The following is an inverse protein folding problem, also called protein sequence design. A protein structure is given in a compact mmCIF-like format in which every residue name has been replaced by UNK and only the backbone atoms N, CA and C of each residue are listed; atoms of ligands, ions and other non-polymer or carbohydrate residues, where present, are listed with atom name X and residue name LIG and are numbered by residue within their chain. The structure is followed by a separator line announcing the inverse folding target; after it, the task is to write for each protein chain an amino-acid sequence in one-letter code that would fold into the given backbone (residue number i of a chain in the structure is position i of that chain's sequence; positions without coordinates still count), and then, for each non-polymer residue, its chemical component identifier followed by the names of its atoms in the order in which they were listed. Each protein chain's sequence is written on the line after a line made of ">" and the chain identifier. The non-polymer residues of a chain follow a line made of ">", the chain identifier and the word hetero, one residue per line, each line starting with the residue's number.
data_IF_710924248261
#
_entry.id   IF_710924248261
#
_cell.length_a   1.000
_cell.length_b   1.000
_cell.length_c   1.000
_cell.angle_alpha   90.00
_cell.angle_beta   90.00
_cell.angle_gamma   90.00
#
_symmetry.space_group_name_H-M   'P 1'
#
loop_
_entity.id
_entity.type
_entity.pdbx_description
1 polymer ?
#
# COMPACT_ATOMS: atom_id res chain seq x y z
N UNK A 1 8.28 -12.61 -13.90
CA UNK A 1 7.81 -12.51 -12.65
C UNK A 1 6.29 -11.54 -13.16
N UNK A 2 6.71 -10.66 -13.49
CA UNK A 2 5.92 -9.63 -13.91
C UNK A 2 4.60 -9.85 -15.05
N UNK A 3 5.14 -10.56 -15.92
CA UNK A 3 4.07 -11.18 -16.80
C UNK A 3 3.00 -11.86 -16.27
N UNK A 4 3.32 -12.71 -15.39
CA UNK A 4 2.55 -13.37 -14.80
C UNK A 4 1.15 -13.07 -13.77
N UNK A 5 1.75 -11.43 -13.28
CA UNK A 5 1.18 -10.32 -12.40
C UNK A 5 -0.16 -9.48 -13.42
N UNK A 6 0.69 -9.41 -14.28
CA UNK A 6 -0.03 -8.66 -15.36
C UNK A 6 -0.98 -9.40 -16.42
N UNK A 7 -0.53 -10.73 -16.58
CA UNK A 7 -1.28 -11.77 -16.85
C UNK A 7 -2.54 -12.12 -16.32
N UNK A 8 -2.55 -12.17 -14.92
CA UNK A 8 -3.28 -12.37 -14.22
C UNK A 8 -4.38 -11.22 -13.43
N UNK A 9 -4.16 -10.74 -13.82
CA UNK A 9 -4.79 -9.21 -13.77
C UNK A 9 -5.71 -8.92 -14.83
N UNK A 10 -5.44 -9.14 -16.25
CA UNK A 10 -6.02 -9.11 -16.81
C UNK A 10 -7.08 -9.85 -17.27
N UNK A 11 -6.63 -11.21 -16.64
CA UNK A 11 -7.42 -12.35 -16.86
C UNK A 11 -8.55 -11.91 -15.62
N UNK A 12 -8.49 -11.14 -15.05
CA UNK A 12 -9.60 -11.24 -14.09
C UNK A 12 -10.37 -9.82 -13.93
N UNK A 13 -9.77 -8.80 -14.88
CA UNK A 13 -10.43 -8.10 -15.54
C UNK A 13 -11.47 -8.85 -16.27
N UNK A 14 -11.52 -9.57 -17.48
CA UNK A 14 -12.04 -10.16 -18.33
C UNK A 14 -12.70 -10.63 -17.62
N UNK A 15 -12.35 -11.54 -16.96
CA UNK A 15 -13.58 -12.65 -16.43
C UNK A 15 -14.55 -11.94 -15.42
N UNK A 16 -14.10 -10.68 -14.70
CA UNK A 16 -15.42 -9.54 -14.52
C UNK A 16 -16.17 -9.17 -15.07
N UNK A 17 -15.48 -8.51 -16.51
CA UNK A 17 -16.22 -7.92 -17.37
C UNK A 17 -17.35 -9.13 -18.51
N UNK A 18 -16.77 -10.73 -18.53
CA UNK A 18 -17.60 -11.22 -19.15
C UNK A 18 -19.05 -12.14 -18.33
N UNK A 19 -18.31 -12.35 -16.98
CA UNK A 19 -19.23 -13.47 -16.08
C UNK A 19 -19.99 -12.89 -15.29
N UNK A 20 -20.74 -11.81 -16.00
CA UNK A 20 -21.76 -11.15 -14.62
C UNK A 20 -22.08 -12.02 -13.34
N UNK A 21 -20.82 -11.26 -12.46
CA UNK A 21 -20.40 -12.28 -11.10
C UNK A 21 -20.90 -12.50 -10.29
N UNK A 22 -20.93 -13.82 -9.37
CA UNK A 22 -21.69 -14.53 -8.51
C UNK A 22 -20.95 -13.28 -7.26
N UNK A 23 -21.85 -13.52 -6.75
CA UNK A 23 -22.27 -12.86 -5.49
C UNK A 23 -21.09 -12.19 -4.77
N UNK A 24 -20.70 -11.14 -4.87
CA UNK A 24 -19.53 -10.32 -4.27
C UNK A 24 -19.26 -11.09 -2.98
N UNK A 25 -19.83 -11.54 -2.37
CA UNK A 25 -19.81 -12.34 -1.00
C UNK A 25 -18.94 -13.56 -1.16
N UNK A 26 -18.67 -14.27 -2.34
CA UNK A 26 -17.93 -15.24 -2.35
C UNK A 26 -16.70 -15.21 -2.74
N UNK A 27 -16.88 -13.89 -3.93
CA UNK A 27 -15.26 -13.18 -4.34
C UNK A 27 -14.54 -12.95 -3.26
N UNK A 28 -14.81 -12.20 -2.26
CA UNK A 28 -14.43 -11.51 -1.20
C UNK A 28 -13.89 -12.51 -0.07
N UNK A 29 -14.51 -14.03 0.39
CA UNK A 29 -14.11 -15.27 0.47
C UNK A 29 -12.88 -15.47 0.13
N UNK A 30 -13.10 -15.68 -1.34
CA UNK A 30 -11.93 -16.29 -2.20
C UNK A 30 -10.56 -15.58 -1.78
N UNK A 31 -10.92 -14.18 -2.35
CA UNK A 31 -9.77 -13.32 -2.20
C UNK A 31 -9.05 -13.40 -0.63
N UNK A 32 -9.68 -13.27 0.62
CA UNK A 32 -9.22 -13.34 1.96
C UNK A 32 -8.40 -14.50 2.31
N UNK A 33 -9.17 -15.66 1.35
CA UNK A 33 -8.40 -16.86 2.01
C UNK A 33 -7.08 -16.86 1.23
N UNK A 34 -7.20 -16.26 -0.65
CA UNK A 34 -5.93 -16.42 -1.17
C UNK A 34 -4.53 -15.51 -0.48
N UNK A 35 -5.33 -14.33 -0.05
CA UNK A 35 -3.72 -13.48 0.68
C UNK A 35 -3.79 -14.12 2.05
N UNK A 36 -4.85 -14.71 2.81
CA UNK A 36 -4.24 -15.40 4.15
C UNK A 36 -3.30 -16.75 4.00
N UNK A 37 -3.12 -17.47 2.73
CA UNK A 37 -2.49 -18.20 2.27
C UNK A 37 -1.23 -17.90 1.65
N UNK A 38 -1.59 -16.86 0.95
CA UNK A 38 0.05 -15.57 0.38
C UNK A 38 1.02 -15.40 1.79
N UNK A 39 0.01 -14.88 2.82
CA UNK A 39 1.03 -14.20 3.62
C UNK A 39 1.66 -15.29 4.61
N UNK A 40 0.53 -16.55 4.77
CA UNK A 40 1.39 -17.91 5.37
C UNK A 40 2.42 -18.32 5.08
N UNK A 41 2.40 -18.03 3.67
CA UNK A 41 3.65 -18.21 2.61
C UNK A 41 4.60 -17.74 2.77
N UNK A 42 4.53 -16.52 3.13
CA UNK A 42 5.65 -15.70 3.04
C UNK A 42 6.11 -15.84 4.64
N UNK A 43 5.11 -15.99 5.50
CA UNK A 43 5.47 -15.91 7.10
C UNK A 43 6.43 -17.25 7.27
N UNK A 44 5.83 -17.87 6.57
CA UNK A 44 6.61 -19.63 6.49
C UNK A 44 7.89 -19.71 5.98
N UNK A 45 8.28 -18.95 4.78
CA UNK A 45 9.31 -18.32 4.16
C UNK A 45 10.18 -17.75 5.48
N UNK A 46 10.00 -16.85 5.89
CA UNK A 46 10.64 -16.12 6.96
C UNK A 46 10.94 -16.91 8.03
N UNK A 47 10.30 -17.49 8.39
CA UNK A 47 10.37 -18.41 9.67
C UNK A 47 11.37 -19.45 9.48
N UNK A 48 11.78 -20.03 8.29
CA UNK A 48 12.93 -20.59 7.64
C UNK A 48 14.22 -20.44 7.68
N UNK A 49 13.91 -18.46 7.45
CA UNK A 49 15.19 -17.84 7.86
C UNK A 49 15.61 -18.60 9.37
N UNK A 50 17.17 -19.19 9.34
CA UNK A 50 17.76 -19.52 10.54
C UNK A 50 18.54 -17.99 11.33
N UNK A 51 18.80 -17.14 10.19
CA UNK A 51 19.68 -16.32 11.04
C UNK A 51 18.43 -14.70 10.81
N UNK A 52 17.01 -15.11 10.62
CA UNK A 52 16.62 -13.67 10.56
C UNK A 52 16.56 -12.80 11.95
N UNK A 53 16.57 -13.24 13.12
CA UNK A 53 16.57 -13.16 14.12
C UNK A 53 17.99 -11.37 14.14
N UNK A 54 18.89 -12.50 13.67
CA UNK A 54 20.25 -11.47 13.86
C UNK A 54 20.08 -10.90 12.61
N UNK A 55 19.53 -10.71 11.16
CA UNK A 55 19.00 -10.05 10.17
C UNK A 55 18.26 -8.97 10.69
N UNK A 56 17.08 -9.00 11.76
CA UNK A 56 16.75 -8.19 12.50
C UNK A 56 16.87 -7.28 13.39
N UNK A 57 17.83 -7.73 13.81
CA UNK A 57 19.09 -6.76 14.85
C UNK A 57 19.98 -6.03 14.48
N UNK A 58 20.53 -6.28 13.29
CA UNK A 58 21.52 -6.27 12.59
C UNK A 58 20.60 -4.92 11.28
N UNK A 59 19.52 -4.65 11.57
CA UNK A 59 18.95 -3.48 10.48
C UNK A 59 19.48 -2.01 10.58
N UNK A 60 19.53 -1.43 9.75
CA UNK A 60 20.69 -0.17 9.84
C UNK A 60 18.95 0.52 10.83
N UNK A 61 19.26 1.62 11.45
CA UNK A 61 18.63 2.22 12.25
C UNK A 61 17.74 3.08 11.84
N UNK A 62 18.25 3.65 10.39
CA UNK A 62 17.22 4.69 8.76
C UNK A 62 16.23 3.51 8.60
N UNK A 63 16.53 2.05 8.68
CA UNK A 63 14.74 1.35 8.04
C UNK A 63 13.56 1.46 9.41
N UNK A 64 14.09 2.12 10.35
CA UNK A 64 13.15 2.61 11.09
C UNK A 64 12.51 3.79 10.76
N UNK A 65 13.38 5.15 10.23
CA UNK A 65 12.58 5.66 9.83
C UNK A 65 11.99 6.01 7.81
N UNK A 66 12.18 4.50 7.79
CA UNK A 66 11.15 4.89 6.46
C UNK A 66 9.77 4.56 6.37
N UNK A 67 9.04 4.56 7.44
CA UNK A 67 7.49 4.67 6.98
C UNK A 67 7.55 6.37 7.31
N UNK A 68 8.14 6.44 8.06
CA UNK A 68 7.99 8.07 8.26
C UNK A 68 8.46 9.20 6.60
N UNK A 69 8.93 8.24 6.11
CA UNK A 69 9.79 8.54 4.79
C UNK A 69 8.62 8.69 4.21
N UNK A 70 8.21 7.51 3.67
CA UNK A 70 6.70 6.79 2.89
C UNK A 70 6.10 8.06 3.15
N UNK A 71 5.33 8.43 4.37
CA UNK A 71 4.47 9.31 4.89
C UNK A 71 4.58 10.20 4.07
N UNK A 72 5.77 11.43 4.60
CA UNK A 72 6.26 12.59 4.06
C UNK A 72 6.42 12.90 2.37
N UNK A 73 6.62 11.51 1.65
CA UNK A 73 7.21 11.69 0.61
C UNK A 73 5.61 10.93 -0.07
N UNK A 74 4.38 10.72 0.47
CA UNK A 74 2.81 10.55 -0.25
C UNK A 74 2.46 11.46 -0.15
N UNK A 75 2.47 12.71 1.35
CA UNK A 75 1.92 13.82 1.09
C UNK A 75 2.43 14.19 0.35
N UNK A 76 3.91 14.77 0.04
CA UNK A 76 4.45 15.88 -0.71
C UNK A 76 3.78 15.20 -2.18
N UNK A 77 3.94 13.72 -2.29
CA UNK A 77 3.64 13.63 -3.55
C UNK A 77 2.09 14.41 -4.05
N UNK A 78 1.30 13.58 -3.36
CA UNK A 78 -0.02 14.00 -3.36
C UNK A 78 0.02 15.68 -3.44
N UNK A 79 0.61 16.58 -2.99
CA UNK A 79 0.36 17.86 -3.15
C UNK A 79 0.96 18.28 -4.01
N UNK A 80 2.09 17.93 -5.09
CA UNK A 80 2.46 17.93 -6.16
C UNK A 80 1.54 17.89 -7.33
N UNK A 81 1.05 16.23 -7.34
CA UNK A 81 0.28 15.73 -8.36
C UNK A 81 -0.90 16.78 -8.17
N UNK A 82 -1.12 17.41 -7.17
CA UNK A 82 -2.60 18.17 -6.76
C UNK A 82 -2.52 19.51 -7.70
N UNK A 83 -1.17 20.31 -7.32
CA UNK A 83 -1.02 21.48 -7.93
C UNK A 83 -0.62 21.56 -9.70
N UNK A 84 -0.65 20.28 -10.37
CA UNK A 84 -0.01 19.67 -11.81
C UNK A 84 -1.35 19.86 -12.12
N UNK A 85 -2.65 19.38 -11.40
CA UNK A 85 -3.66 19.47 -11.97
C UNK A 85 -5.20 20.29 -11.40
N UNK A 86 -4.20 21.51 -10.96
CA UNK A 86 -5.16 22.50 -10.37
C UNK A 86 -5.89 22.58 -9.12
N UNK A 87 -5.82 20.87 -8.82
CA UNK A 87 -6.34 20.72 -7.63
C UNK A 87 -6.24 21.09 -6.23
N UNK A 88 -6.69 21.28 -5.05
CA UNK A 88 -6.43 21.98 -3.84
C UNK A 88 -5.78 21.02 -3.09
N UNK A 89 -4.71 21.75 -2.88
CA UNK A 89 -2.89 21.31 -2.15
C UNK A 89 -3.43 20.40 -0.91
N UNK A 90 -4.74 21.04 -0.01
CA UNK A 90 -5.05 20.69 1.09
C UNK A 90 -5.80 19.40 1.07
N UNK A 91 -6.94 19.08 0.10
CA UNK A 91 -7.42 18.11 -0.37
C UNK A 91 -6.30 17.13 -0.74
N UNK A 92 -5.41 16.99 -1.82
CA UNK A 92 -4.51 16.32 -2.26
C UNK A 92 -3.55 15.81 -1.23
N UNK A 93 -3.35 16.76 -0.09
CA UNK A 93 -2.51 16.03 1.12
C UNK A 93 -3.45 14.74 1.71
N UNK A 94 -5.14 15.58 2.04
CA UNK A 94 -5.63 14.33 2.73
C UNK A 94 -5.70 13.28 1.93
N UNK A 95 -6.03 13.22 0.50
CA UNK A 95 -5.99 11.91 -0.34
C UNK A 95 -4.62 11.15 0.10
N UNK A 96 -3.13 11.97 -0.19
CA UNK A 96 -2.56 11.53 -0.02
C UNK A 96 -1.67 10.69 1.76
N UNK A 97 -2.15 11.04 2.26
CA UNK A 97 -2.61 10.66 3.68
C UNK A 97 -3.07 9.47 4.15
N UNK A 98 -3.94 9.34 3.15
CA UNK A 98 -4.58 7.58 3.17
C UNK A 98 -3.43 6.45 3.30
N UNK A 99 -1.84 6.65 2.67
CA UNK A 99 -1.15 6.04 2.68
C UNK A 99 -1.34 4.61 2.19
N UNK A 100 -2.29 4.07 1.60
CA UNK A 100 -2.72 2.90 0.91
C UNK A 100 -3.99 2.17 1.42
N UNK A 101 -4.17 2.61 2.39
CA UNK A 101 -5.70 2.08 3.34
C UNK A 101 -6.67 2.54 2.75
N UNK A 102 -7.44 2.73 1.80
CA UNK A 102 -8.22 3.39 0.85
C UNK A 102 -9.64 3.11 1.99
N UNK A 103 -9.76 1.43 2.59
CA UNK A 103 -11.32 1.55 3.03
C UNK A 103 -11.00 2.59 4.08
N UNK A 104 -10.10 2.41 5.30
CA UNK A 104 -10.51 3.36 6.19
C UNK A 104 -10.33 5.47 6.08
N UNK A 105 -9.25 5.63 5.16
CA UNK A 105 -8.89 6.77 4.87
C UNK A 105 -10.12 7.34 4.03
N UNK A 106 -10.82 6.70 3.09
CA UNK A 106 -12.23 7.02 2.16
C UNK A 106 -13.05 7.41 3.49
N UNK A 107 -13.29 6.37 4.61
CA UNK A 107 -14.42 6.78 4.99
C UNK A 107 -14.17 8.03 5.89
N UNK A 108 -13.17 8.07 6.50
CA UNK A 108 -12.69 9.09 7.36
C UNK A 108 -12.97 10.26 7.02
N UNK A 109 -12.28 10.39 5.49
CA UNK A 109 -12.57 11.83 4.79
C UNK A 109 -14.00 11.98 4.29
N UNK A 110 -14.70 10.95 4.09
CA UNK A 110 -16.00 11.28 3.63
C UNK A 110 -17.41 11.91 5.00
N UNK A 111 -16.39 10.97 5.85
CA UNK A 111 -17.63 11.21 7.20
C UNK A 111 -17.55 12.82 8.01
N UNK A 112 -16.15 13.09 7.55
CA UNK A 112 -15.60 14.55 8.65
C UNK A 112 -14.98 15.69 7.49
N UNK A 113 -15.11 15.75 6.50
CA UNK A 113 -14.55 16.16 5.33
C UNK A 113 -15.75 16.85 4.10
N UNK A 114 -15.34 15.84 3.51
CA UNK A 114 -16.53 15.60 2.01
C UNK A 114 -16.65 14.50 1.05
N UNK A 115 -17.34 14.07 0.73
CA UNK A 115 -17.79 12.38 0.46
C UNK A 115 -17.04 12.55 -1.06
N UNK A 116 -17.21 13.54 -2.08
CA UNK A 116 -16.37 13.34 -2.92
C UNK A 116 -14.57 13.29 -2.78
N UNK A 117 -14.10 14.24 -1.95
CA UNK A 117 -13.07 13.76 -1.72
C UNK A 117 -12.26 12.46 -0.54
N UNK A 118 -13.73 11.94 -0.36
CA UNK A 118 -13.69 10.45 -0.04
C UNK A 118 -13.21 9.36 -0.50
N UNK A 119 -14.15 9.35 -1.60
CA UNK A 119 -13.99 9.30 -3.33
C UNK A 119 -13.14 9.30 -3.96
N UNK A 120 -12.75 10.24 -4.14
CA UNK A 120 -11.51 10.31 -4.77
C UNK A 120 -10.37 9.50 -3.80
N UNK A 121 -10.08 9.93 -2.29
CA UNK A 121 -8.96 9.03 -1.57
C UNK A 121 -9.30 7.74 -2.11
N UNK A 122 -10.50 7.25 -1.86
CA UNK A 122 -10.68 5.50 -2.37
C UNK A 122 -9.86 5.00 -3.24
N UNK A 123 -10.36 5.43 -4.71
CA UNK A 123 -9.84 5.65 -5.98
C UNK A 123 -8.32 5.95 -5.90
N UNK A 124 -8.02 6.90 -5.50
CA UNK A 124 -6.59 7.01 -5.71
C UNK A 124 -5.59 5.80 -4.73
N UNK A 125 -6.07 5.83 -3.49
CA UNK A 125 -5.27 4.52 -3.00
C UNK A 125 -5.20 3.08 -3.51
N UNK A 126 -6.91 2.64 -4.03
CA UNK A 126 -6.55 1.59 -4.78
C UNK A 126 -6.11 1.36 -6.05
N UNK A 127 -6.07 2.69 -6.96
CA UNK A 127 -4.52 2.43 -7.76
C UNK A 127 -3.24 2.17 -7.12
N UNK A 128 -3.00 3.12 -6.27
CA UNK A 128 -1.85 3.08 -5.95
C UNK A 128 -1.66 1.48 -5.62
N UNK A 129 -2.29 0.70 -5.17
CA UNK A 129 -2.04 -0.52 -5.06
C UNK A 129 -1.97 -1.25 -6.19
N UNK A 130 -2.64 -1.05 -7.29
CA UNK A 130 -2.76 -2.07 -8.29
C UNK A 130 -0.93 -1.42 -8.67
N UNK A 131 -0.44 -0.31 -8.58
CA UNK A 131 0.77 0.50 -9.11
C UNK A 131 1.71 -0.05 -8.61
N UNK A 132 1.42 -0.29 -7.24
CA UNK A 132 2.47 -0.97 -6.50
C UNK A 132 2.92 -2.42 -6.75
N UNK A 133 1.40 -3.25 -6.79
CA UNK A 133 1.86 -4.87 -7.46
C UNK A 133 2.70 -4.73 -8.88
N UNK A 134 2.60 -3.86 -9.72
CA UNK A 134 2.90 -4.21 -10.94
C UNK A 134 4.29 -3.58 -11.03
N UNK A 135 4.70 -2.23 -10.61
CA UNK A 135 5.89 -1.86 -10.49
C UNK A 135 7.00 -1.76 -9.51
N UNK A 136 7.06 -2.67 -8.18
CA UNK A 136 7.65 -3.00 -7.11
C UNK A 136 8.33 -4.10 -7.64
N UNK A 137 8.37 -4.97 -8.97
CA UNK A 137 9.52 -5.32 -9.43
C UNK A 137 10.41 -4.76 -10.12
N UNK A 138 10.08 -3.41 -10.43
CA UNK A 138 10.91 -2.62 -11.39
C UNK A 138 11.33 -1.83 -10.27
N UNK A 139 10.96 -1.01 -9.28
CA UNK A 139 11.60 -0.43 -8.65
C UNK A 139 12.82 -1.15 -7.70
N UNK A 140 12.78 -2.16 -7.28
CA UNK A 140 13.55 -3.44 -6.63
C UNK A 140 14.92 -3.76 -7.66
N UNK A 141 14.11 -3.94 -9.20
CA UNK A 141 15.65 -3.66 -9.72
C UNK A 141 16.34 -2.56 -10.24
N UNK A 142 15.51 -1.35 -10.33
CA UNK A 142 16.31 -0.28 -10.81
C UNK A 142 16.59 0.62 -10.20
N UNK A 143 16.03 1.25 -8.78
CA UNK A 143 16.62 1.30 -7.55
C UNK A 143 16.99 1.17 -6.11
N UNK A 144 16.73 -0.08 -6.40
CA UNK A 144 17.34 -1.34 -5.04
C UNK A 144 16.18 -1.24 -4.73
N UNK A 145 16.49 -2.42 -3.38
CA UNK A 145 15.53 -2.87 -2.47
C UNK A 145 14.81 -1.93 -1.58
N UNK A 146 15.66 -1.16 -0.72
CA UNK A 146 14.72 -0.10 0.07
C UNK A 146 13.61 0.26 -0.41
N UNK A 147 13.83 1.42 -1.65
CA UNK A 147 12.69 2.12 -2.21
C UNK A 147 11.47 1.01 -3.17
N UNK A 148 12.02 -0.11 -3.31
CA UNK A 148 10.67 -1.11 -3.18
C UNK A 148 9.74 -1.58 -2.38
N UNK A 149 10.00 -0.79 -1.09
CA UNK A 149 8.80 -0.98 -0.19
C UNK A 149 8.25 0.08 -0.31
N UNK A 150 8.61 1.14 -0.65
CA UNK A 150 7.56 2.33 -0.69
C UNK A 150 6.10 2.39 -1.73
N UNK A 151 6.52 1.98 -2.83
CA UNK A 151 5.32 1.86 -3.83
C UNK A 151 3.62 1.43 -2.89
N UNK A 152 3.73 0.15 -2.16
CA UNK A 152 2.98 -0.18 -1.63
C UNK A 152 2.54 0.91 -0.41
N UNK A 153 3.40 1.39 0.42
CA UNK A 153 2.92 2.16 1.81
C UNK A 153 2.06 1.29 3.01
N UNK A 154 0.89 1.74 3.29
CA UNK A 154 0.38 0.47 4.22
C UNK A 154 0.00 -0.69 3.89
N UNK A 155 -0.16 -1.07 2.51
CA UNK A 155 -0.65 -2.50 2.10
C UNK A 155 0.99 -3.08 1.59
N UNK A 156 1.79 -2.74 2.28
CA UNK A 156 3.70 -3.06 2.33
C UNK A 156 3.17 -4.68 3.54
N UNK A 157 2.18 -4.21 4.31
CA UNK A 157 2.54 -5.08 5.30
C UNK A 157 1.43 -6.30 5.03
N UNK A 158 0.89 -6.51 3.80
CA UNK A 158 -0.78 -7.20 3.81
C UNK A 158 -0.27 -7.55 2.27
N UNK A 159 -1.00 -6.79 1.32
CA UNK A 159 -1.39 -7.34 -0.25
C UNK A 159 -0.14 -7.04 -0.82
N UNK A 160 0.55 -6.30 -0.76
CA UNK A 160 1.57 -5.61 -1.77
C UNK A 160 3.61 -6.99 -0.97
N UNK A 161 3.19 -7.19 0.13
CA UNK A 161 3.99 -7.90 1.05
C UNK A 161 5.23 -9.32 -0.06
N UNK A 162 3.98 -10.07 -0.34
CA UNK A 162 4.26 -11.02 -1.18
C UNK A 162 5.16 -10.85 -2.16
N UNK A 163 4.75 -9.73 -2.98
CA UNK A 163 5.35 -8.90 -4.37
C UNK A 163 7.17 -8.38 -3.82
N UNK A 164 7.18 -7.70 -2.89
CA UNK A 164 8.41 -7.16 -1.93
C UNK A 164 9.31 -8.49 -1.72
N UNK A 165 8.52 -9.00 -1.07
CA UNK A 165 9.52 -10.59 -0.46
C UNK A 165 9.88 -10.68 -1.95
N UNK A 166 9.24 -11.46 -3.14
CA UNK A 166 9.32 -11.84 -4.03
C UNK A 166 10.44 -11.56 -4.67
N UNK A 167 10.57 -9.71 -4.81
CA UNK A 167 11.12 -8.76 -6.14
C UNK A 167 12.61 -8.41 -4.85
N UNK A 168 12.78 -9.08 -3.64
CA UNK A 168 13.98 -8.48 -2.84
C UNK A 168 14.06 -9.54 -1.92
N UNK A 169 14.34 -9.81 -0.83
CA UNK A 169 15.03 -10.43 0.39
C UNK A 169 14.34 -10.53 1.67
N UNK A 170 14.02 -11.54 2.19
CA UNK A 170 13.46 -11.29 3.70
C UNK A 170 13.95 -10.48 4.39
N UNK A 171 15.12 -9.76 4.48
CA UNK A 171 15.25 -7.83 5.36
C UNK A 171 14.72 -7.24 4.96
N UNK A 172 14.30 -6.91 3.81
CA UNK A 172 13.21 -5.84 2.67
C UNK A 172 12.19 -6.22 3.22
N UNK A 173 11.62 -7.44 2.99
CA UNK A 173 10.23 -7.63 3.72
C UNK A 173 9.47 -7.46 5.13
N UNK A 174 10.65 -7.66 5.75
CA UNK A 174 10.48 -7.64 7.17
C UNK A 174 10.44 -6.06 7.49
N UNK A 175 11.39 -5.13 6.79
CA UNK A 175 11.12 -3.33 6.62
C UNK A 175 10.03 -3.46 5.91
N UNK A 176 9.48 -3.77 4.94
CA UNK A 176 8.26 -3.48 4.40
C UNK A 176 6.85 -3.79 5.04
N UNK A 177 7.33 -4.90 6.05
CA UNK A 177 5.64 -5.30 6.73
C UNK A 177 5.46 -4.15 8.31
N UNK A 178 6.97 -4.02 8.55
CA UNK A 178 7.31 -3.24 9.91
C UNK A 178 6.60 -1.82 9.60
N UNK A 179 7.13 -0.99 8.07
CA UNK A 179 6.76 0.40 7.38
C UNK A 179 5.22 0.34 7.30
N UNK A 180 4.32 -0.84 6.49
CA UNK A 180 3.04 -1.21 6.23
C UNK A 180 2.52 -1.00 7.60
N UNK A 181 2.67 -1.48 8.27
CA UNK A 181 2.05 -2.06 10.13
C UNK A 181 2.21 -0.26 10.40
N UNK A 182 3.07 0.38 10.64
CA UNK A 182 3.36 2.20 11.33
C UNK A 182 2.61 2.90 10.55
N UNK A 183 2.15 3.02 8.88
CA UNK A 183 1.53 3.42 8.41
C UNK A 183 0.11 3.26 8.32
N UNK A 184 -0.29 2.25 8.50
CA UNK A 184 -1.42 1.80 8.98
C UNK A 184 -2.25 2.51 10.16
N UNK A 185 -0.71 2.49 11.49
CA UNK A 185 -1.62 3.24 12.59
C UNK A 185 -1.33 4.74 12.19
N UNK A 186 -0.72 5.23 11.20
CA UNK A 186 -0.75 6.61 11.28
C UNK A 186 -2.13 7.38 10.97
N UNK A 187 -2.88 6.57 9.50
CA UNK A 187 -3.95 6.94 9.03
C UNK A 187 -4.71 7.38 10.00
N UNK A 188 -5.44 6.52 10.67
CA UNK A 188 -6.35 7.14 11.95
C UNK A 188 -6.05 8.62 12.43
N UNK A 189 -5.11 9.14 12.40
CA UNK A 189 -4.62 10.24 13.48
C UNK A 189 -4.28 11.12 12.41
N UNK A 190 -3.37 10.81 11.31
CA UNK A 190 -2.94 11.92 10.40
C UNK A 190 -4.18 12.26 9.76
N UNK A 191 -4.99 11.75 9.23
CA UNK A 191 -6.45 12.26 8.14
C UNK A 191 -7.25 13.17 9.36
N UNK A 192 -7.70 12.44 10.25
CA UNK A 192 -8.52 13.45 11.28
C UNK A 192 -7.95 14.93 10.95
N UNK A 193 -6.10 14.95 11.81
CA UNK A 193 -5.94 15.73 11.76
C UNK A 193 -5.62 17.42 10.88
N UNK A 194 -5.66 16.45 9.34
CA UNK A 194 -5.14 17.10 8.00
C UNK A 194 -6.74 18.13 7.80
N UNK A 195 -7.34 17.00 8.53
CA UNK A 195 -8.99 17.51 8.53
C UNK A 195 -9.15 18.64 9.34
N UNK A 196 -8.95 18.49 10.65
CA UNK A 196 -9.34 19.58 11.45
C UNK A 196 -8.25 20.78 11.48
N UNK A 197 -7.08 21.19 10.16
CA UNK A 197 -6.76 22.20 9.66
C UNK A 197 -7.24 22.82 8.83
N UNK A 198 -7.83 21.79 7.82
CA UNK A 198 -8.66 22.28 6.41
C UNK A 198 -10.00 23.23 6.99
N UNK A 199 -10.31 23.00 7.80
CA UNK A 199 -11.80 22.92 8.54
C UNK A 199 -11.59 24.96 9.28
N UNK A 200 -10.02 25.48 9.65
CA UNK A 200 -9.62 26.51 10.11
C UNK A 200 -9.44 27.48 9.01
#
# INVERSE_FOLDING_TARGET
>A
MTWKIVGSLVAGILCGLVLNTPAPEVLNVVTDLALAVLLFAVGFSLGEDKDLWQKIRDLPKISLAVPFLIAIGSVCGAMLAGLAIRFSIGEAALVGAGFGWYSLSAVLIAQSYDVAVGALALLTNVFRELLAILFTPLVAKYLGRAPATAPGGATAMDVTLPIIAQSTDAQTALVAFYSGTVLSILVPFVVPLLVQLLQR
#
